data_IF_774885689726
#
_entry.id   IF_774885689726
#
_cell.length_a   1.000
_cell.length_b   1.000
_cell.length_c   1.000
_cell.angle_alpha   90.00
_cell.angle_beta   90.00
_cell.angle_gamma   90.00
#
_symmetry.space_group_name_H-M   'P 1'
#
loop_
_entity.id
_entity.type
_entity.pdbx_description
1 polymer ?
#
# COMPACT_ATOMS: atom_id res chain seq x y z
N UNK A 1 -0.42 10.74 -10.07
CA UNK A 1 -0.01 11.36 -9.06
C UNK A 1 -1.53 11.81 -8.31
N UNK A 2 -2.58 12.10 -8.20
CA UNK A 2 -3.19 12.60 -6.85
C UNK A 2 -4.51 11.07 -7.07
N UNK A 3 -4.96 10.40 -8.09
CA UNK A 3 -5.73 9.09 -7.73
C UNK A 3 -4.44 8.10 -6.68
N UNK A 4 -3.75 8.06 -7.25
CA UNK A 4 -2.51 7.37 -6.09
C UNK A 4 -2.38 7.42 -5.00
N UNK A 5 -2.04 8.62 -4.94
CA UNK A 5 -2.12 8.72 -3.12
C UNK A 5 -3.63 8.75 -2.38
N UNK A 6 -4.85 9.30 -2.89
CA UNK A 6 -5.95 9.15 -2.73
C UNK A 6 -6.32 7.90 -2.49
N UNK A 7 -6.25 6.82 -3.00
CA UNK A 7 -6.06 5.33 -2.82
C UNK A 7 -5.50 4.86 -1.83
N UNK A 8 -3.42 5.11 -2.17
CA UNK A 8 -3.00 5.04 -0.49
C UNK A 8 -3.62 5.32 0.64
N UNK A 9 -3.91 6.59 0.75
CA UNK A 9 -4.38 7.12 2.23
C UNK A 9 -5.88 6.34 2.06
N UNK A 10 -6.78 6.50 1.55
CA UNK A 10 -8.22 5.42 1.70
C UNK A 10 -8.27 4.19 2.19
N UNK A 11 -6.94 3.47 1.30
CA UNK A 11 -6.57 2.11 1.64
C UNK A 11 -5.59 2.04 3.41
N UNK A 12 -4.95 3.07 3.92
CA UNK A 12 -4.32 2.35 4.90
C UNK A 12 -5.49 3.16 6.29
N UNK A 13 -6.22 4.18 6.08
CA UNK A 13 -7.55 4.09 6.79
C UNK A 13 -8.39 3.15 7.23
N UNK A 14 -8.53 2.03 5.63
CA UNK A 14 -9.28 0.89 6.21
C UNK A 14 -8.09 0.20 6.25
N UNK A 15 -7.30 0.04 6.51
CA UNK A 15 -6.28 -1.21 6.99
C UNK A 15 -6.17 -1.11 8.45
N UNK A 16 -5.91 0.34 8.89
CA UNK A 16 -5.83 0.34 10.25
C UNK A 16 -7.56 -0.08 11.33
N UNK A 17 -8.49 0.14 10.49
CA UNK A 17 -9.95 -0.79 11.04
C UNK A 17 -9.64 -2.69 11.17
N UNK A 18 -9.57 -2.37 9.91
CA UNK A 18 -9.71 -4.09 9.18
C UNK A 18 -8.68 -5.02 9.64
N UNK A 19 -7.43 -4.01 9.33
CA UNK A 19 -6.22 -5.60 9.48
C UNK A 19 -6.20 -5.65 10.41
N UNK A 20 -5.74 -4.70 11.68
CA UNK A 20 -5.40 -5.40 13.72
C UNK A 20 -6.35 -6.67 13.70
N UNK A 21 -7.67 -6.57 13.97
CA UNK A 21 -8.52 -7.96 14.03
C UNK A 21 -8.07 -8.61 13.28
N UNK A 22 -7.79 -8.94 12.21
CA UNK A 22 -7.73 -9.71 11.38
C UNK A 22 -6.86 -10.75 11.46
N UNK A 23 -5.24 -9.85 11.57
CA UNK A 23 -3.89 -10.41 11.83
C UNK A 23 -4.00 -10.86 13.29
N UNK A 24 -4.29 -10.25 14.35
CA UNK A 24 -4.35 -10.12 15.19
C UNK A 24 -5.09 -11.72 16.10
N UNK A 25 -5.93 -12.27 15.41
CA UNK A 25 -7.32 -13.27 15.58
C UNK A 25 -6.12 -14.69 14.46
N UNK A 26 -5.49 -14.31 13.17
CA UNK A 26 -4.58 -15.19 12.63
C UNK A 26 -3.24 -15.53 13.55
N UNK A 27 -2.67 -14.55 13.45
CA UNK A 27 -1.22 -14.23 13.98
C UNK A 27 -1.05 -14.38 15.49
N UNK A 28 -1.95 -13.60 16.33
CA UNK A 28 -1.64 -13.80 18.19
C UNK A 28 -0.30 -12.33 18.35
N UNK A 29 -0.55 -11.42 17.07
CA UNK A 29 0.58 -10.58 17.78
C UNK A 29 -0.21 -9.32 17.94
N UNK A 30 0.52 -8.11 18.13
CA UNK A 30 -0.36 -6.98 18.33
C UNK A 30 0.17 -5.85 17.44
N UNK A 31 -0.66 -6.02 16.15
CA UNK A 31 -0.31 -5.03 14.62
C UNK A 31 -0.67 -3.70 15.28
N UNK A 32 -0.40 -3.07 16.01
CA UNK A 32 -0.35 -1.59 16.44
C UNK A 32 0.61 -0.64 15.73
N UNK A 33 0.32 0.07 15.14
CA UNK A 33 1.40 0.90 13.91
C UNK A 33 1.02 0.55 12.07
N UNK A 34 -0.02 -0.06 11.75
CA UNK A 34 -0.05 -0.54 10.34
C UNK A 34 0.26 0.98 9.55
N UNK A 35 -0.90 1.81 10.06
CA UNK A 35 -0.62 3.02 9.16
C UNK A 35 1.31 3.41 9.14
N UNK A 36 1.97 3.27 10.30
CA UNK A 36 3.45 3.20 9.50
C UNK A 36 3.81 2.79 8.56
N UNK A 37 3.69 1.49 8.05
CA UNK A 37 4.33 1.10 6.93
C UNK A 37 3.16 0.22 6.11
N UNK A 38 2.30 -0.18 6.21
CA UNK A 38 1.47 -0.80 5.18
C UNK A 38 1.20 0.12 4.31
N UNK A 39 1.36 1.60 4.40
CA UNK A 39 0.84 2.75 2.98
C UNK A 39 2.74 2.41 1.65
N UNK A 40 3.60 1.49 2.83
CA UNK A 40 4.90 1.42 1.48
C UNK A 40 4.96 0.45 0.86
N UNK A 41 4.29 -0.86 1.94
CA UNK A 41 3.56 -2.35 1.29
C UNK A 41 2.91 -2.52 0.03
N UNK A 42 2.41 -1.41 0.33
CA UNK A 42 0.88 -1.47 -0.56
C UNK A 42 1.88 -0.68 -1.94
N UNK A 43 2.67 0.54 -2.07
CA UNK A 43 3.33 0.91 -2.95
C UNK A 43 3.93 0.05 -3.40
N UNK A 44 4.51 -0.97 -2.89
CA UNK A 44 5.46 -1.16 -3.50
C UNK A 44 4.70 -2.41 -4.15
N UNK A 45 4.10 -3.32 -3.44
CA UNK A 45 3.10 -4.19 -4.44
C UNK A 45 2.47 -3.51 -5.85
N UNK A 46 1.58 -2.50 -5.92
CA UNK A 46 1.47 -1.62 -7.36
C UNK A 46 2.55 -1.17 -7.96
N UNK A 47 3.78 -1.05 -7.76
CA UNK A 47 4.85 -0.97 -8.44
C UNK A 47 5.46 -2.65 -9.16
N UNK A 48 5.07 -3.76 -8.49
CA UNK A 48 5.67 -5.14 -8.74
C UNK A 48 4.39 -5.41 -9.49
N UNK A 49 3.80 -5.01 -9.44
CA UNK A 49 2.32 -5.10 -11.02
C UNK A 49 2.72 -4.51 -11.80
N UNK A 50 3.05 -3.42 -11.39
CA UNK A 50 3.13 -2.13 -12.59
C UNK A 50 3.96 -0.98 -12.17
N UNK A 51 5.35 -1.61 -12.73
CA UNK A 51 6.72 -0.81 -12.27
C UNK A 51 6.54 0.67 -12.61
N UNK A 52 5.45 1.04 -13.31
CA UNK A 52 4.89 2.03 -14.60
C UNK A 52 4.05 2.60 -14.63
N UNK A 53 3.63 4.07 -13.51
CA UNK A 53 2.24 4.11 -13.60
C UNK A 53 1.77 4.42 -12.01
N UNK A 54 2.47 4.49 -10.68
CA UNK A 54 2.04 5.06 -9.69
C UNK A 54 2.14 6.54 -9.81
N UNK A 55 3.36 6.99 -10.60
CA UNK A 55 3.50 8.68 -10.90
C UNK A 55 3.46 8.73 -12.16
N UNK A 56 2.99 8.04 -13.12
CA UNK A 56 2.59 8.66 -14.67
C UNK A 56 3.93 8.64 -15.58
N UNK A 57 5.04 8.02 -14.99
CA UNK A 57 6.23 7.96 -15.78
C UNK A 57 6.09 7.13 -16.75
N UNK A 58 6.53 6.86 -18.09
CA UNK A 58 6.32 6.33 -19.35
C UNK A 58 7.55 5.22 -19.62
N UNK A 59 7.31 4.18 -20.12
CA UNK A 59 8.30 2.91 -20.52
C UNK A 59 9.86 3.83 -20.95
N UNK A 60 11.01 3.67 -20.30
CA UNK A 60 11.87 4.52 -20.82
C UNK A 60 12.49 3.17 -21.52
N UNK A 61 12.31 3.22 -22.80
CA UNK A 61 12.63 2.23 -23.44
C UNK A 61 13.86 2.71 -24.16
N UNK A 62 14.98 2.41 -23.62
CA UNK A 62 16.57 2.41 -23.66
C UNK A 62 16.61 2.39 -25.59
N UNK A 63 16.66 3.03 -26.41
CA UNK A 63 17.19 2.52 -27.87
C UNK A 63 19.10 3.02 -27.35
#
# INVERSE_FOLDING_TARGET
AIVGGLIIGASEKLAEIYIPPVFQSVFGGNFGGIEGWFPYVFALLFLLVRPEGLFGEKHIDRV
#
